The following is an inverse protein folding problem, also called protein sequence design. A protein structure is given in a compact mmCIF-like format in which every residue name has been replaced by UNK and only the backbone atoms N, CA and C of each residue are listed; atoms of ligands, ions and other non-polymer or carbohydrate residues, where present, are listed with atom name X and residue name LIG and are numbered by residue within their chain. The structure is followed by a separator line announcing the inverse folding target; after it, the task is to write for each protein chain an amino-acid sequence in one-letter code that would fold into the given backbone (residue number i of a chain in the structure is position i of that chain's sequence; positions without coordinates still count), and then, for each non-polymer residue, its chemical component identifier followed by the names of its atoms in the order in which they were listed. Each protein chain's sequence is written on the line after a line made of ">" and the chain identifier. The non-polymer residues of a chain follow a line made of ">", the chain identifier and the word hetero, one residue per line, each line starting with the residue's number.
data_IF_758008636104
#
_entry.id   IF_758008636104
#
_cell.length_a   1.000
_cell.length_b   1.000
_cell.length_c   1.000
_cell.angle_alpha   90.00
_cell.angle_beta   90.00
_cell.angle_gamma   90.00
#
_symmetry.space_group_name_H-M   'P 1'
#
loop_
_entity.id
_entity.type
_entity.pdbx_description
1 polymer ?
#
# COMPACT_ATOMS: atom_id res chain seq x y z
N UNK A 1 -6.96 19.27 4.81
CA UNK A 1 -5.59 18.94 3.96
C UNK A 1 -5.58 17.52 4.31
N UNK A 2 -6.11 16.94 4.60
CA UNK A 2 -6.15 15.47 5.20
C UNK A 2 -6.34 14.19 3.86
N UNK A 3 -7.37 14.69 3.02
CA UNK A 3 -7.63 14.14 1.60
C UNK A 3 -6.17 14.32 0.35
N UNK A 4 -5.13 14.97 1.14
CA UNK A 4 -4.77 15.50 -0.26
C UNK A 4 -3.64 14.51 -0.89
N UNK A 5 -3.29 13.86 -0.15
CA UNK A 5 -2.98 12.14 -0.41
C UNK A 5 -3.15 11.44 -1.73
N UNK A 6 -4.92 11.41 -1.84
CA UNK A 6 -5.00 10.92 -2.76
C UNK A 6 -5.04 11.43 -4.04
N UNK A 7 -4.70 12.56 -4.16
CA UNK A 7 -4.26 13.40 -5.25
C UNK A 7 -2.49 12.66 -6.01
N UNK A 8 -1.61 12.43 -4.94
CA UNK A 8 -0.65 12.21 -5.12
C UNK A 8 -0.61 10.90 -5.64
N UNK A 9 -1.76 9.78 -5.19
CA UNK A 9 -1.51 8.67 -5.74
C UNK A 9 -2.69 8.65 -6.78
N UNK A 10 -3.32 9.08 -7.11
CA UNK A 10 -4.43 9.50 -8.20
C UNK A 10 -3.08 9.75 -9.61
N UNK A 11 -1.95 10.98 -9.32
CA UNK A 11 -1.08 11.14 -10.29
C UNK A 11 0.04 9.96 -10.52
N UNK A 12 -0.01 9.41 -9.26
CA UNK A 12 1.29 7.77 -9.87
C UNK A 12 0.35 7.74 -10.68
N UNK A 13 -0.87 6.61 -10.53
CA UNK A 13 -1.25 5.61 -10.93
C UNK A 13 -1.84 6.32 -12.42
N UNK A 14 -2.27 7.07 -12.67
CA UNK A 14 -2.46 7.90 -14.38
C UNK A 14 -0.97 7.97 -14.77
N UNK A 15 0.35 8.62 -13.97
CA UNK A 15 1.34 8.13 -14.78
C UNK A 15 1.67 6.25 -15.18
N UNK A 16 1.15 5.41 -14.35
CA UNK A 16 1.19 4.71 -14.58
C UNK A 16 0.63 3.84 -15.78
N UNK A 17 -0.47 4.56 -15.83
CA UNK A 17 -1.67 4.13 -17.30
C UNK A 17 -0.80 4.67 -18.15
N UNK A 18 -0.13 5.63 -18.16
CA UNK A 18 0.14 6.50 -19.74
C UNK A 18 1.25 6.28 -20.04
N UNK A 19 2.11 5.81 -18.88
CA UNK A 19 3.31 4.97 -19.17
C UNK A 19 4.62 5.92 -18.95
N UNK A 20 4.12 7.14 -18.12
CA UNK A 20 5.79 8.42 -17.94
C UNK A 20 6.20 8.26 -16.76
N UNK A 21 7.47 7.23 -17.31
CA UNK A 21 8.28 6.58 -16.22
C UNK A 21 8.81 7.76 -15.05
N UNK A 22 9.27 8.53 -15.58
CA UNK A 22 9.73 8.97 -14.87
C UNK A 22 8.84 9.76 -13.66
N UNK A 23 7.69 10.55 -14.72
CA UNK A 23 6.47 11.13 -13.21
C UNK A 23 6.36 10.16 -12.64
N UNK A 24 6.04 8.72 -12.92
CA UNK A 24 5.37 7.90 -11.95
C UNK A 24 6.00 6.87 -10.51
N UNK A 25 7.59 7.28 -11.36
CA UNK A 25 8.49 6.90 -9.90
C UNK A 25 8.87 7.72 -9.13
N UNK A 26 8.67 9.20 -9.86
CA UNK A 26 8.86 10.28 -8.57
C UNK A 26 7.89 10.59 -8.02
N UNK A 27 6.42 10.04 -8.23
CA UNK A 27 5.37 9.81 -7.29
C UNK A 27 5.14 8.98 -6.61
N UNK A 28 5.60 7.96 -6.83
CA UNK A 28 5.60 6.63 -5.78
C UNK A 28 6.44 7.23 -4.40
N UNK A 29 7.38 8.13 -4.32
CA UNK A 29 7.92 8.81 -3.39
C UNK A 29 7.36 9.68 -1.91
N UNK A 30 6.45 10.44 -2.60
CA UNK A 30 5.53 11.49 -1.87
C UNK A 30 4.33 10.52 -1.34
N UNK A 31 3.96 9.45 -2.15
CA UNK A 31 2.62 8.93 -2.16
C UNK A 31 2.92 7.91 -0.61
N UNK A 32 4.12 7.00 -0.91
CA UNK A 32 4.64 6.03 0.33
C UNK A 32 4.73 7.15 1.33
N UNK A 33 5.81 7.65 1.10
CA UNK A 33 5.83 8.83 2.64
C UNK A 33 4.91 9.16 3.30
N UNK A 34 3.72 10.09 2.79
CA UNK A 34 2.35 10.25 3.28
C UNK A 34 1.88 9.12 3.59
N UNK A 35 1.76 8.14 3.02
CA UNK A 35 1.40 6.55 4.03
C UNK A 35 1.79 6.25 4.54
N UNK A 36 3.00 6.30 5.18
CA UNK A 36 3.63 6.18 6.47
C UNK A 36 3.35 6.93 7.36
N UNK A 37 3.10 8.53 6.82
CA UNK A 37 3.21 9.37 7.76
C UNK A 37 1.86 9.16 8.50
N UNK A 38 0.88 9.12 8.12
CA UNK A 38 -1.10 8.70 8.18
C UNK A 38 -0.59 7.65 8.70
N UNK A 39 -0.07 6.43 8.89
CA UNK A 39 0.02 5.15 9.50
C UNK A 39 0.87 5.55 11.02
N UNK A 40 2.11 6.33 10.97
CA UNK A 40 2.40 6.35 12.14
C UNK A 40 1.66 7.61 13.21
N UNK A 41 1.11 8.81 12.74
CA UNK A 41 -0.02 9.22 13.45
C UNK A 41 -0.74 9.02 13.67
N UNK A 42 -1.58 7.89 13.59
CA UNK A 42 -2.69 7.00 13.74
C UNK A 42 -2.44 6.00 14.72
N UNK A 43 -1.33 5.64 15.15
CA UNK A 43 -0.69 4.73 15.99
C UNK A 43 -1.17 4.42 17.44
N UNK A 44 -2.02 5.68 17.66
CA UNK A 44 -2.43 5.34 18.87
C UNK A 44 -4.04 4.78 18.71
N UNK A 45 -4.39 4.95 17.77
CA UNK A 45 -6.20 3.95 17.56
C UNK A 45 -5.52 2.71 16.57
N UNK A 46 -5.88 1.02 16.95
CA UNK A 46 -5.34 0.30 16.52
C UNK A 46 -6.29 0.04 14.96
N UNK A 47 -7.75 0.32 14.95
CA UNK A 47 -8.47 0.45 13.96
C UNK A 47 -7.69 1.65 12.92
N UNK A 48 -7.60 2.62 12.98
CA UNK A 48 -7.12 3.30 11.97
C UNK A 48 -5.63 2.81 11.54
N UNK A 49 -4.71 2.48 12.84
CA UNK A 49 -3.63 2.22 12.74
C UNK A 49 -3.73 0.79 11.56
N UNK A 50 -4.31 -0.24 11.63
CA UNK A 50 -4.52 -1.37 11.17
C UNK A 50 -4.32 -1.27 9.23
N UNK A 51 -5.80 -0.38 9.72
CA UNK A 51 -6.34 0.02 8.19
C UNK A 51 -5.01 0.95 7.26
N UNK A 52 -4.68 2.45 7.90
CA UNK A 52 -3.85 2.74 7.09
C UNK A 52 -2.10 1.93 6.80
N UNK A 53 -2.11 0.88 7.69
CA UNK A 53 -0.87 0.49 7.19
C UNK A 53 -1.53 -0.72 6.36
N UNK A 54 -2.85 -1.44 6.20
CA UNK A 54 -3.32 -1.66 5.20
C UNK A 54 -2.72 -1.62 3.50
N UNK A 55 -3.44 -0.02 3.84
CA UNK A 55 -3.09 0.70 2.37
C UNK A 55 -1.75 1.51 2.35
N UNK A 56 -0.79 1.47 3.43
CA UNK A 56 0.31 1.41 3.04
C UNK A 56 1.18 0.02 2.24
N UNK A 57 0.99 -0.80 2.52
CA UNK A 57 0.91 -2.18 2.00
C UNK A 57 0.54 -1.93 0.47
N UNK A 58 -0.63 -1.97 0.08
CA UNK A 58 -1.10 -1.90 -1.05
C UNK A 58 -0.19 -1.03 -2.05
N UNK A 59 -0.38 0.45 -1.37
CA UNK A 59 0.48 0.87 -2.37
C UNK A 59 2.06 0.67 -2.22
N UNK A 60 2.79 -0.13 -2.07
CA UNK A 60 3.61 -0.50 -1.57
C UNK A 60 4.25 -1.83 -2.93
N UNK A 61 2.99 -2.28 -3.01
CA UNK A 61 2.68 -3.88 -3.73
C UNK A 61 2.25 -3.33 -5.38
N UNK A 62 1.26 -2.00 -5.26
CA UNK A 62 0.65 -1.31 -6.74
C UNK A 62 2.31 -0.32 -7.36
N UNK A 63 3.22 -0.05 -6.53
CA UNK A 63 4.45 0.38 -6.90
C UNK A 63 5.70 -0.63 -7.36
N UNK A 64 5.47 -1.85 -6.69
CA UNK A 64 6.38 -2.65 -7.21
C UNK A 64 5.75 -3.27 -8.02
N UNK A 65 4.28 -3.79 -8.56
CA UNK A 65 3.95 -3.97 -9.67
C UNK A 65 4.39 -2.96 -10.75
N UNK A 66 4.10 -1.48 -10.83
CA UNK A 66 4.96 -0.37 -11.56
C UNK A 66 5.99 -0.71 -12.00
N UNK A 67 7.21 -0.88 -11.08
CA UNK A 67 8.35 -1.10 -11.19
C UNK A 67 8.46 -2.50 -12.39
N UNK A 68 8.45 -3.61 -11.87
CA UNK A 68 8.14 -4.57 -12.80
C UNK A 68 8.24 -4.79 -14.33
N UNK A 69 6.77 -3.66 -14.21
CA UNK A 69 6.48 -3.17 -15.83
C UNK A 69 7.49 -2.15 -16.25
N UNK A 70 7.50 -1.33 -15.90
CA UNK A 70 8.57 -0.18 -16.83
C UNK A 70 9.95 -0.45 -16.66
N UNK A 71 10.19 -1.76 -15.83
CA UNK A 71 11.86 -2.58 -15.82
C UNK A 71 11.66 -3.13 -17.11
N UNK A 72 10.49 -4.21 -17.69
CA UNK A 72 10.19 -5.24 -18.23
C UNK A 72 10.54 -7.13 -17.35
N UNK A 73 10.80 -6.84 -16.28
CA UNK A 73 11.09 -7.86 -15.45
C UNK A 73 10.15 -9.03 -14.82
N UNK A 74 8.50 -8.23 -15.67
CA UNK A 74 7.58 -8.85 -15.04
C UNK A 74 7.50 -10.42 -15.34
N UNK A 75 7.70 -11.34 -16.74
CA UNK A 75 7.79 -12.36 -16.68
C UNK A 75 9.13 -12.72 -16.23
N UNK A 76 10.08 -12.16 -15.92
CA UNK A 76 11.62 -12.39 -15.42
C UNK A 76 11.59 -13.42 -13.72
N UNK A 77 11.49 -14.55 -13.32
CA UNK A 77 12.42 -15.11 -12.18
C UNK A 77 12.62 -14.23 -11.13
N UNK A 78 12.67 -13.39 -10.57
CA UNK A 78 13.66 -12.93 -9.54
C UNK A 78 14.06 -13.17 -8.33
N UNK A 79 12.69 -13.83 -7.16
CA UNK A 79 13.14 -14.14 -6.10
C UNK A 79 12.41 -15.39 -5.42
N UNK A 80 12.59 -16.22 -5.42
CA UNK A 80 11.98 -17.62 -4.55
C UNK A 80 11.41 -18.22 -6.19
N UNK A 81 11.60 -17.73 -7.06
CA UNK A 81 10.99 -18.33 -8.31
C UNK A 81 9.24 -18.06 -9.03
N UNK A 82 9.56 -16.27 -7.74
CA UNK A 82 8.05 -15.42 -8.50
C UNK A 82 8.63 -15.03 -9.28
N UNK A 83 7.87 -14.64 -10.81
CA UNK A 83 8.07 -14.01 -11.36
C UNK A 83 8.00 -12.33 -11.03
N UNK A 84 8.32 -11.31 -11.60
CA UNK A 84 8.63 -10.17 -11.34
C UNK A 84 7.13 -9.11 -11.22
N UNK A 85 5.79 -9.70 -11.29
CA UNK A 85 4.31 -9.56 -11.15
C UNK A 85 4.22 -10.31 -9.97
N UNK A 86 4.29 -11.51 -9.51
CA UNK A 86 3.93 -12.01 -8.72
C UNK A 86 4.98 -11.84 -7.71
N UNK A 87 5.95 -10.90 -7.49
CA UNK A 87 6.28 -10.23 -6.34
C UNK A 87 5.71 -9.10 -5.96
N UNK A 88 4.67 -8.27 -6.28
CA UNK A 88 3.75 -7.74 -5.59
C UNK A 88 2.51 -8.40 -5.17
N UNK A 89 2.44 -9.67 -4.90
CA UNK A 89 1.89 -10.48 -4.35
C UNK A 89 2.00 -10.18 -2.68
N UNK A 90 3.24 -10.67 -2.39
CA UNK A 90 3.69 -10.53 -1.01
C UNK A 90 3.53 -9.43 -0.04
N UNK A 91 3.46 -7.84 -0.56
CA UNK A 91 2.76 -6.80 -0.35
C UNK A 91 1.19 -6.32 0.17
N UNK A 92 0.78 -7.41 -1.17
CA UNK A 92 -0.82 -7.33 -1.08
C UNK A 92 -1.26 -8.40 0.00
N UNK A 93 -0.54 -9.59 -0.09
CA UNK A 93 -1.16 -10.57 1.16
C UNK A 93 -1.03 -9.96 2.87
N UNK A 94 0.13 -9.12 2.55
CA UNK A 94 0.38 -7.81 3.96
C UNK A 94 -0.95 -7.55 4.39
N UNK A 95 -0.43 -6.69 3.56
CA UNK A 95 -2.06 -5.70 3.60
C UNK A 95 -3.03 -6.53 3.86
N UNK A 96 -3.41 -7.47 2.94
CA UNK A 96 -4.86 -8.01 3.36
C UNK A 96 -4.85 -9.23 5.51
N UNK A 97 -3.65 -9.46 5.49
CA UNK A 97 -3.64 -10.06 6.67
C UNK A 97 -3.91 -8.78 7.74
N UNK A 98 -3.06 -7.56 7.52
CA UNK A 98 -3.43 -7.03 8.56
C UNK A 98 -4.74 -6.56 8.43
N UNK A 99 -5.67 -6.48 7.52
CA UNK A 99 -7.40 -6.17 7.95
C UNK A 99 -7.74 -7.81 8.22
N UNK A 100 -7.29 -8.59 8.00
CA UNK A 100 -7.72 -9.87 8.93
C UNK A 100 -7.62 -9.94 10.29
N UNK A 101 -6.14 -9.56 10.33
CA UNK A 101 -5.85 -9.78 11.95
C UNK A 101 -6.94 -8.49 12.34
N UNK A 102 -7.21 -7.67 12.23
CA UNK A 102 -8.34 -6.50 12.41
C UNK A 102 -9.49 -7.37 12.77
N UNK A 103 -10.25 -8.06 11.93
CA UNK A 103 -11.63 -7.93 11.82
C UNK A 103 -11.43 -9.08 12.59
N UNK A 104 -10.94 -10.49 12.44
CA UNK A 104 -11.05 -11.65 12.56
C UNK A 104 -10.52 -11.56 14.12
N UNK A 105 -9.43 -10.76 14.67
CA UNK A 105 -8.92 -10.86 16.15
C UNK A 105 -9.19 -10.15 16.78
N UNK A 106 -8.81 -9.46 16.49
CA UNK A 106 -8.85 -8.06 17.42
C UNK A 106 -10.31 -7.60 17.83
N UNK A 107 -11.19 -6.82 16.87
CA UNK A 107 -12.28 -6.58 16.97
C UNK A 107 -13.24 -7.54 17.86
N UNK A 108 -13.18 -8.59 17.67
CA UNK A 108 -13.79 -9.27 18.86
C UNK A 108 -13.27 -9.22 20.26
N UNK A 109 -12.37 -9.04 20.50
CA UNK A 109 -11.38 -9.03 21.59
C UNK A 109 -11.76 -7.70 22.66
N UNK A 110 -11.81 -6.21 21.50
CA UNK A 110 -11.68 -5.49 22.04
C UNK A 110 -13.57 -4.26 21.65
N UNK A 111 -14.22 -5.48 22.56
CA UNK A 111 -16.19 -4.92 21.99
C UNK A 111 -16.53 -3.38 22.21
N UNK A 112 -15.29 -2.99 23.52
CA UNK A 112 -15.87 -1.74 24.28
C UNK A 112 -15.01 -0.41 23.65
N UNK A 113 -13.87 -0.54 22.76
CA UNK A 113 -13.31 0.40 22.77
C UNK A 113 -14.15 1.16 21.35
N UNK A 114 -14.28 2.45 21.72
CA UNK A 114 -15.30 3.35 20.83
C UNK A 114 -14.46 3.40 19.53
N UNK A 115 -14.99 2.88 17.94
CA UNK A 115 -14.56 3.15 16.80
C UNK A 115 -14.49 4.71 16.30
N UNK A 116 -13.41 5.32 16.90
CA UNK A 116 -13.09 6.08 16.58
C UNK A 116 -13.51 6.30 14.50
N UNK A 117 -14.98 6.68 14.06
CA UNK A 117 -14.91 6.90 12.69
C UNK A 117 -14.26 7.84 12.06
#
# INVERSE_FOLDING_TARGET
>A
MENLHIVFWLLKDISWCMVWRPLGVAMVFPTLIISIMIAWRTRQMVSELTHNLAITFWISANSLWMFSEYFHFDEKVILFGLTGKHSAMIPFCLGALMLLYYYAWWKPRHKHELETM
#
